data_IF_171328850222
#
_entry.id   IF_171328850222
#
_cell.length_a   1.000
_cell.length_b   1.000
_cell.length_c   1.000
_cell.angle_alpha   90.00
_cell.angle_beta   90.00
_cell.angle_gamma   90.00
#
_symmetry.space_group_name_H-M   'P 1'
#
loop_
_entity.id
_entity.type
_entity.pdbx_description
1 polymer ?
#
# COMPACT_ATOMS: atom_id res chain seq x y z
N UNK A 1 -12.66 -14.64 -17.55
CA UNK A 1 -12.57 -13.49 -16.20
C UNK A 1 -11.76 -14.38 -15.61
N UNK A 2 -10.79 -13.70 -15.06
CA UNK A 2 -10.09 -14.11 -13.93
C UNK A 2 -10.85 -14.31 -12.90
N UNK A 3 -10.31 -15.54 -11.54
CA UNK A 3 -11.08 -15.92 -10.92
C UNK A 3 -10.64 -15.34 -9.21
N UNK A 4 -11.26 -14.24 -8.79
CA UNK A 4 -11.41 -13.75 -7.40
C UNK A 4 -10.55 -14.61 -6.27
N UNK A 5 -9.48 -13.96 -6.00
CA UNK A 5 -8.68 -14.38 -4.92
C UNK A 5 -8.69 -13.71 -3.84
N UNK A 6 -8.85 -12.53 -3.81
CA UNK A 6 -9.33 -11.97 -2.84
C UNK A 6 -10.24 -10.08 -2.79
N UNK A 7 -10.75 -9.87 -1.86
CA UNK A 7 -10.81 -8.77 -1.97
C UNK A 7 -10.51 -7.25 -0.25
N UNK A 8 -10.21 -6.62 -0.79
CA UNK A 8 -9.57 -5.31 0.80
C UNK A 8 -10.26 -4.31 0.72
N UNK A 9 -10.69 -3.81 1.50
CA UNK A 9 -10.87 -2.21 1.98
C UNK A 9 -9.57 -1.22 2.17
N UNK A 10 -9.75 -0.47 1.45
CA UNK A 10 -8.80 0.42 1.34
C UNK A 10 -8.95 1.65 1.41
N UNK A 11 -8.22 3.09 1.71
CA UNK A 11 -8.50 4.40 1.81
C UNK A 11 -8.73 4.78 3.08
N UNK A 12 -9.11 5.93 3.13
CA UNK A 12 -9.57 6.26 4.29
C UNK A 12 -10.05 6.03 5.51
N UNK A 13 -11.07 4.61 5.02
CA UNK A 13 -11.75 3.88 6.14
C UNK A 13 -10.70 2.83 6.46
N UNK A 14 -9.43 2.24 5.67
CA UNK A 14 -9.13 1.44 5.94
C UNK A 14 -7.46 2.05 6.98
N UNK A 15 -7.49 3.33 7.25
CA UNK A 15 -6.45 4.20 7.90
C UNK A 15 -7.18 4.83 9.26
N UNK A 16 -8.52 4.65 9.10
CA UNK A 16 -9.19 5.73 10.71
C UNK A 16 -9.34 7.15 10.06
N UNK A 17 -8.73 7.49 8.49
CA UNK A 17 -9.00 8.94 7.91
C UNK A 17 -10.58 9.19 7.65
N UNK A 18 -11.41 8.28 7.79
CA UNK A 18 -12.72 8.12 7.05
C UNK A 18 -12.96 9.61 8.12
N UNK A 19 -14.25 10.60 7.05
CA UNK A 19 -15.43 11.43 7.69
C UNK A 19 -16.74 10.79 7.58
N UNK A 20 -17.92 11.37 7.89
CA UNK A 20 -18.55 10.85 7.76
C UNK A 20 -19.86 10.74 6.26
N UNK A 21 -18.72 11.58 5.11
CA UNK A 21 -19.28 11.52 3.75
C UNK A 21 -17.58 10.69 3.01
N UNK A 22 -17.68 9.95 3.71
CA UNK A 22 -16.40 9.10 2.83
C UNK A 22 -16.70 7.69 2.34
N UNK A 23 -16.72 7.61 1.15
CA UNK A 23 -17.17 6.42 0.88
C UNK A 23 -15.77 5.00 1.03
N UNK A 24 -16.22 3.84 0.83
CA UNK A 24 -15.98 2.37 1.49
C UNK A 24 -14.91 1.82 -0.17
N UNK A 25 -13.64 2.26 -0.25
CA UNK A 25 -13.08 1.64 -1.46
C UNK A 25 -12.30 0.05 -1.50
N UNK A 26 -12.87 -0.43 -2.33
CA UNK A 26 -11.99 -1.83 -2.35
C UNK A 26 -10.95 -2.13 -3.53
N UNK A 27 -10.03 -2.87 -3.19
CA UNK A 27 -9.41 -3.38 -4.02
C UNK A 27 -9.48 -4.89 -4.22
N UNK A 28 -9.52 -5.50 -5.43
CA UNK A 28 -9.95 -6.80 -5.83
C UNK A 28 -8.91 -7.56 -6.61
N UNK A 29 -7.88 -8.71 -5.58
CA UNK A 29 -7.25 -9.47 -6.33
C UNK A 29 -7.81 -10.35 -7.49
N UNK A 30 -6.89 -10.70 -8.83
CA UNK A 30 -7.90 -11.84 -9.22
C UNK A 30 -6.39 -11.84 -10.24
N UNK A 31 -6.63 -13.20 -9.94
CA UNK A 31 -5.70 -14.42 -10.74
C UNK A 31 -6.35 -14.78 -12.35
N UNK A 32 -4.84 -14.11 -12.98
CA UNK A 32 -5.31 -14.23 -14.27
C UNK A 32 -5.35 -15.42 -15.18
N UNK A 33 -6.27 -16.17 -15.92
CA UNK A 33 -6.12 -16.97 -16.84
C UNK A 33 -5.17 -17.61 -17.81
N UNK A 34 -4.90 -18.67 -18.63
CA UNK A 34 -3.45 -18.86 -18.61
C UNK A 34 -4.07 -18.55 -20.44
N UNK A 35 -4.94 -17.99 -20.60
CA UNK A 35 -5.03 -17.05 -21.41
C UNK A 35 -4.43 -15.74 -22.04
N UNK A 36 -5.66 -15.25 -20.58
CA UNK A 36 -4.98 -13.74 -20.12
C UNK A 36 -3.06 -13.62 -19.98
N UNK A 37 -2.74 -14.56 -19.56
CA UNK A 37 -1.00 -14.76 -19.79
C UNK A 37 -0.34 -14.84 -21.21
N UNK A 38 -0.91 -15.88 -22.12
CA UNK A 38 -0.73 -16.36 -22.92
C UNK A 38 -0.55 -14.94 -23.76
N UNK A 39 -1.46 -13.87 -23.65
CA UNK A 39 -2.04 -12.89 -24.85
C UNK A 39 -1.47 -11.34 -24.12
N UNK A 40 -0.70 -11.84 -22.90
CA UNK A 40 -0.16 -10.40 -22.30
C UNK A 40 -0.99 -9.63 -21.50
N UNK A 41 -2.33 -9.94 -21.44
CA UNK A 41 -3.45 -9.07 -21.12
C UNK A 41 -3.22 -8.79 -19.58
N UNK A 42 -3.63 -7.25 -19.26
CA UNK A 42 -3.89 -7.17 -17.94
C UNK A 42 -4.93 -7.06 -17.70
N UNK A 43 -5.15 -7.09 -16.64
CA UNK A 43 -6.57 -7.39 -15.85
C UNK A 43 -6.86 -6.59 -14.85
N UNK A 44 -6.01 -5.40 -14.78
CA UNK A 44 -5.96 -3.96 -13.65
C UNK A 44 -7.45 -3.07 -14.40
N UNK A 45 -8.38 -2.59 -13.76
CA UNK A 45 -9.37 -2.08 -14.52
C UNK A 45 -10.38 -1.53 -13.37
N UNK A 46 -10.66 -0.43 -13.06
CA UNK A 46 -11.41 0.19 -12.76
C UNK A 46 -13.32 -0.47 -12.92
N UNK A 47 -14.14 -0.85 -11.76
CA UNK A 47 -15.19 -1.55 -11.83
C UNK A 47 -16.02 -0.33 -11.83
N UNK A 48 -15.88 0.26 -11.26
CA UNK A 48 -16.97 1.46 -10.55
C UNK A 48 -16.14 2.46 -9.87
N UNK A 49 -16.70 3.36 -9.03
CA UNK A 49 -16.37 4.86 -8.33
C UNK A 49 -15.53 4.26 -6.99
N UNK A 50 -15.70 2.94 -6.59
CA UNK A 50 -15.21 2.21 -5.01
C UNK A 50 -14.57 1.04 -5.66
N UNK A 51 -14.61 0.74 -6.51
CA UNK A 51 -13.93 -1.29 -6.82
C UNK A 51 -12.79 -0.85 -7.31
N UNK A 52 -11.86 -1.46 -7.50
CA UNK A 52 -10.71 -1.84 -8.84
C UNK A 52 -10.40 -3.11 -8.62
N UNK A 53 -9.94 -3.48 -9.65
CA UNK A 53 -9.01 -4.64 -9.66
C UNK A 53 -8.06 -4.82 -10.18
N UNK A 54 -6.97 -5.35 -9.18
CA UNK A 54 -6.06 -5.79 -9.65
C UNK A 54 -5.59 -6.78 -10.01
N UNK A 55 -4.44 -7.03 -11.04
CA UNK A 55 -3.98 -8.76 -11.75
C UNK A 55 -2.98 -9.02 -10.33
N UNK A 56 -3.02 -10.42 -10.43
CA UNK A 56 -1.92 -11.07 -9.29
C UNK A 56 -0.91 -10.87 -9.79
N UNK A 57 -0.23 -10.43 -10.73
CA UNK A 57 1.21 -10.46 -11.13
C UNK A 57 1.98 -8.91 -11.02
N UNK A 58 0.96 -8.05 -10.90
CA UNK A 58 0.70 -6.99 -10.45
C UNK A 58 0.78 -6.52 -8.97
N UNK A 59 0.06 -7.62 -8.01
CA UNK A 59 0.03 -7.82 -6.82
C UNK A 59 1.09 -8.23 -6.02
N UNK A 60 2.08 -9.22 -6.72
CA UNK A 60 3.24 -10.03 -6.46
C UNK A 60 4.26 -8.61 -6.66
N UNK A 61 4.55 -7.91 -8.24
CA UNK A 61 5.25 -7.06 -8.26
C UNK A 61 5.43 -5.63 -7.19
N UNK A 62 3.93 -5.55 -7.20
CA UNK A 62 4.30 -4.27 -6.58
C UNK A 62 4.64 -4.37 -4.89
N UNK A 63 4.13 -5.39 -4.28
CA UNK A 63 5.00 -5.88 -2.84
C UNK A 63 6.17 -6.07 -3.15
N UNK A 64 6.70 -6.84 -3.18
CA UNK A 64 8.03 -7.40 -3.41
C UNK A 64 8.98 -5.63 -3.75
N UNK A 65 8.50 -4.90 -4.69
CA UNK A 65 9.01 -3.26 -4.72
C UNK A 65 8.59 -2.44 -3.50
N UNK A 66 7.78 -3.08 -2.66
CA UNK A 66 7.54 -2.36 -1.38
C UNK A 66 6.28 -1.31 -1.62
N UNK A 67 5.81 -1.04 -2.52
CA UNK A 67 4.95 -0.09 -2.69
C UNK A 67 3.39 -0.04 -1.89
N UNK A 68 3.66 1.26 -0.97
CA UNK A 68 2.38 1.45 -0.26
C UNK A 68 1.55 1.24 -0.63
N UNK A 69 1.01 1.71 -1.39
CA UNK A 69 -0.69 0.96 -2.27
C UNK A 69 -0.75 -0.52 -2.17
N UNK A 70 -0.17 -1.09 -2.40
CA UNK A 70 -0.36 -2.55 -2.43
C UNK A 70 0.31 -3.12 -0.71
N UNK A 71 0.97 -2.35 -0.13
CA UNK A 71 1.08 -3.07 0.67
C UNK A 71 0.08 -2.99 2.28
N UNK A 72 -0.80 -1.74 1.82
CA UNK A 72 -2.27 -1.33 2.70
C UNK A 72 -2.31 -2.38 2.46
N UNK A 73 -3.22 -3.67 1.29
CA UNK A 73 -3.86 -4.48 1.48
C UNK A 73 -3.78 -5.15 2.80
N UNK A 74 -2.04 -5.33 2.66
CA UNK A 74 -1.91 -6.55 4.05
C UNK A 74 -2.27 -5.84 5.60
N UNK A 75 -2.83 -5.22 5.70
CA UNK A 75 -3.42 -4.17 6.83
C UNK A 75 -4.72 -4.25 6.63
N UNK A 76 -5.53 -4.48 5.70
CA UNK A 76 -6.99 -4.37 5.33
C UNK A 76 -7.44 -4.63 6.57
N UNK A 77 -8.68 -3.89 6.94
CA UNK A 77 -9.75 -4.32 8.51
C UNK A 77 -10.56 -4.77 7.70
N UNK A 78 -10.97 -4.98 6.78
CA UNK A 78 -12.48 -6.05 5.83
C UNK A 78 -11.23 -6.75 4.64
N UNK A 79 -10.49 -7.98 5.06
CA UNK A 79 -9.99 -8.45 4.27
C UNK A 79 -11.39 -9.88 4.04
N UNK A 80 -11.22 -10.10 2.71
CA UNK A 80 -11.99 -11.03 2.38
C UNK A 80 -11.44 -12.47 1.16
N UNK A 81 -11.24 -13.38 1.66
CA UNK A 81 -10.66 -14.69 0.64
C UNK A 81 -11.62 -15.54 0.54
N UNK A 82 -11.47 -15.23 -0.99
CA UNK A 82 -12.29 -16.33 -1.51
C UNK A 82 -11.15 -17.63 -1.73
N UNK A 83 -9.81 -17.49 -1.47
CA UNK A 83 -9.28 -18.58 -2.15
C UNK A 83 -8.36 -18.96 -0.51
N UNK A 84 -8.30 -19.86 0.18
CA UNK A 84 -7.29 -20.63 1.32
C UNK A 84 -6.09 -19.93 0.97
N UNK A 85 -5.79 -21.09 0.30
CA UNK A 85 -3.85 -20.35 -0.37
C UNK A 85 -3.63 -19.47 -0.16
N UNK A 86 -4.13 -18.65 -1.00
CA UNK A 86 -4.24 -17.04 -1.39
C UNK A 86 -3.95 -16.40 -0.19
N UNK A 87 -4.84 -16.79 1.29
CA UNK A 87 -4.74 -16.11 2.44
C UNK A 87 -3.74 -16.45 3.16
N UNK A 88 -3.34 -17.87 2.97
CA UNK A 88 -2.10 -18.30 3.33
C UNK A 88 -0.58 -17.72 3.13
N UNK A 89 -0.62 -17.18 1.94
CA UNK A 89 0.36 -16.53 0.90
C UNK A 89 0.48 -14.94 1.16
N UNK A 90 -0.57 -13.98 2.06
CA UNK A 90 -0.79 -13.10 2.32
C UNK A 90 -0.04 -12.77 3.38
N UNK A 91 -0.87 -13.94 4.52
CA UNK A 91 0.28 -14.05 6.13
C UNK A 91 1.75 -14.31 5.84
N UNK A 92 1.84 -15.03 4.65
CA UNK A 92 3.20 -15.46 4.90
C UNK A 92 3.90 -13.91 4.44
N UNK A 93 3.65 -13.14 3.11
CA UNK A 93 4.31 -12.00 2.66
C UNK A 93 4.41 -10.77 3.85
N UNK A 94 3.12 -10.83 4.96
CA UNK A 94 3.34 -10.01 6.11
C UNK A 94 4.08 -10.24 7.06
N UNK A 95 4.35 -11.30 7.12
CA UNK A 95 5.48 -11.89 7.92
C UNK A 95 6.63 -11.28 7.55
N UNK A 96 7.27 -11.06 6.19
CA UNK A 96 8.61 -10.47 5.83
C UNK A 96 8.79 -9.22 5.56
N UNK A 97 6.87 -8.33 5.33
CA UNK A 97 6.98 -7.18 4.87
C UNK A 97 8.47 -6.52 5.55
N UNK A 98 9.04 -6.44 6.92
CA UNK A 98 9.60 -6.06 7.14
C UNK A 98 11.06 -5.51 5.94
N UNK A 99 11.34 -7.17 5.55
CA UNK A 99 12.63 -7.45 5.09
C UNK A 99 12.14 -7.00 3.56
N UNK A 100 11.47 -7.10 2.99
CA UNK A 100 10.98 -6.57 1.40
C UNK A 100 10.98 -4.78 1.22
N UNK A 101 10.57 -4.20 3.41
CA UNK A 101 10.44 -2.83 2.59
C UNK A 101 12.25 -2.33 3.12
N UNK A 102 12.99 -3.19 3.78
CA UNK A 102 14.17 -2.34 3.83
C UNK A 102 15.44 -2.92 2.90
N UNK A 103 15.22 -3.91 2.16
CA UNK A 103 15.27 -4.33 0.59
C UNK A 103 15.16 -3.19 -0.44
N UNK A 104 14.20 -2.39 -0.53
CA UNK A 104 13.73 -2.06 -1.37
C UNK A 104 13.30 -0.45 -0.99
N UNK A 105 14.32 0.03 0.00
CA UNK A 105 13.94 1.50 0.93
C UNK A 105 13.68 2.63 0.36
N UNK A 106 14.65 2.71 -0.85
CA UNK A 106 14.37 4.08 -1.97
C UNK A 106 13.12 3.80 -2.48
N UNK A 107 13.09 2.81 -3.11
CA UNK A 107 11.88 2.46 -3.91
C UNK A 107 10.76 2.96 -3.26
N UNK A 108 10.67 2.17 -1.86
CA UNK A 108 9.24 2.18 -0.76
C UNK A 108 9.26 3.67 -0.20
N UNK A 109 10.43 4.96 -0.23
CA UNK A 109 10.63 6.21 -0.01
C UNK A 109 9.78 7.29 -1.40
N UNK A 110 10.79 6.83 -2.20
CA UNK A 110 9.92 7.06 -3.72
C UNK A 110 8.65 7.19 -4.13
N UNK A 111 7.99 6.08 -3.63
CA UNK A 111 6.74 5.62 -3.85
C UNK A 111 5.57 6.34 -2.93
N UNK A 112 5.99 6.41 -1.62
CA UNK A 112 5.58 7.53 -0.74
C UNK A 112 5.38 8.88 -0.75
N UNK A 113 6.48 9.28 -1.23
CA UNK A 113 7.07 10.41 -1.71
C UNK A 113 5.77 10.80 -3.01
N UNK A 114 5.87 10.31 -3.65
CA UNK A 114 4.99 9.92 -5.64
C UNK A 114 4.11 9.84 -4.83
N UNK A 115 2.79 9.27 -4.27
CA UNK A 115 1.75 8.97 -3.75
C UNK A 115 1.37 9.96 -2.96
N UNK A 116 2.44 10.71 -2.16
CA UNK A 116 1.54 12.54 -0.97
C UNK A 116 1.75 13.82 -2.19
N UNK A 117 2.59 13.80 -3.47
CA UNK A 117 2.52 14.74 -4.08
C UNK A 117 1.52 14.58 -5.22
N UNK A 118 0.80 13.59 -5.30
CA UNK A 118 -0.20 13.28 -6.01
C UNK A 118 -1.95 13.58 -5.14
N UNK A 119 -1.50 13.07 -4.14
CA UNK A 119 -2.71 13.58 -3.55
C UNK A 119 -2.62 15.35 -3.02
N UNK A 120 -1.48 15.82 -3.42
CA UNK A 120 -1.57 17.40 -3.07
C UNK A 120 -2.27 18.13 -4.23
N UNK A 121 -2.16 17.67 -5.43
CA UNK A 121 -2.99 17.92 -7.07
C UNK A 121 -4.23 18.20 -6.47
N UNK A 122 -4.89 17.61 -5.87
CA UNK A 122 -6.50 17.70 -5.46
C UNK A 122 -6.45 19.24 -4.62
N UNK A 123 -5.66 19.69 -4.26
CA UNK A 123 -5.50 21.63 -3.92
C UNK A 123 -7.02 21.14 -2.63
N UNK A 124 -7.36 19.93 -2.16
CA UNK A 124 -8.59 19.97 -1.00
C UNK A 124 -7.92 19.20 0.06
N UNK A 125 -8.56 19.67 1.11
CA UNK A 125 -8.18 18.98 2.59
C UNK A 125 -7.82 17.64 2.75
N UNK A 126 -8.71 16.62 1.96
CA UNK A 126 -8.56 15.08 1.46
C UNK A 126 -7.30 15.07 1.18
N UNK A 127 -6.80 15.63 0.16
CA UNK A 127 -5.28 15.68 -0.57
C UNK A 127 -4.23 16.02 0.47
N UNK A 128 -4.45 17.24 1.03
CA UNK A 128 -3.35 17.48 1.92
C UNK A 128 -3.14 16.47 3.22
N UNK A 129 -4.41 15.93 4.18
CA UNK A 129 -4.57 15.05 5.14
C UNK A 129 -3.83 13.99 4.62
N UNK A 130 -3.53 13.10 3.32
CA UNK A 130 -2.93 11.82 2.71
C UNK A 130 -1.98 12.11 2.94
N UNK A 131 -1.11 12.87 2.53
CA UNK A 131 0.06 13.46 2.35
C UNK A 131 0.33 13.55 3.33
N UNK A 132 0.27 14.38 4.44
CA UNK A 132 0.96 14.41 6.15
C UNK A 132 0.28 12.84 6.40
N UNK A 133 -0.38 12.11 6.47
CA UNK A 133 -0.48 10.83 6.58
C UNK A 133 0.82 10.20 6.15
N UNK A 134 1.37 10.31 5.05
CA UNK A 134 2.45 9.15 4.17
C UNK A 134 3.49 9.97 4.96
N UNK A 135 3.78 11.26 4.86
CA UNK A 135 5.17 11.74 5.49
C UNK A 135 5.14 11.12 7.30
N UNK A 136 3.98 11.73 7.83
CA UNK A 136 4.41 10.95 9.55
C UNK A 136 4.62 9.28 8.93
N UNK A 137 3.66 8.07 8.52
CA UNK A 137 4.29 7.02 8.67
C UNK A 137 5.27 6.74 7.93
N UNK A 138 6.22 7.54 7.01
CA UNK A 138 7.43 7.20 6.78
C UNK A 138 8.11 7.47 7.46
N UNK A 139 7.81 8.92 8.17
CA UNK A 139 9.03 9.21 9.44
C UNK A 139 9.13 8.14 10.11
N UNK A 140 7.83 7.27 10.71
CA UNK A 140 7.91 6.26 12.18
C UNK A 140 8.76 5.13 11.32
N UNK A 141 8.25 4.67 10.40
CA UNK A 141 9.21 3.65 9.69
C UNK A 141 10.84 3.51 9.53
N UNK A 142 10.98 5.21 9.34
CA UNK A 142 12.10 5.42 8.95
C UNK A 142 13.23 5.36 10.67
N UNK A 143 11.98 6.12 11.51
CA UNK A 143 12.59 6.05 13.12
C UNK A 143 13.23 4.70 13.56
N UNK A 144 11.85 3.61 13.39
CA UNK A 144 12.13 2.48 13.48
C UNK A 144 13.05 1.53 12.88
N UNK A 145 13.87 2.04 12.15
CA UNK A 145 14.70 1.03 10.85
C UNK A 145 13.83 0.27 10.12
N UNK A 146 13.20 1.01 9.20
CA UNK A 146 12.43 0.33 7.60
C UNK A 146 11.58 -0.89 8.70
N UNK A 147 11.12 -1.17 9.95
CA UNK A 147 10.19 -1.66 10.50
C UNK A 147 8.56 -1.00 10.54
N UNK A 148 7.60 -1.83 9.90
CA UNK A 148 6.51 -1.57 10.12
C UNK A 148 5.34 -2.44 10.66
N UNK A 149 4.52 -1.90 11.20
CA UNK A 149 3.86 -2.52 12.05
C UNK A 149 2.23 -2.43 11.68
N UNK A 150 1.17 -3.27 11.95
CA UNK A 150 -0.47 -2.69 11.73
C UNK A 150 -0.41 -1.30 12.66
N UNK A 151 -0.13 -1.56 14.09
CA UNK A 151 -0.07 -0.53 14.77
C UNK A 151 0.70 0.67 14.33
N UNK A 152 1.54 0.65 13.45
CA UNK A 152 2.05 2.05 13.09
C UNK A 152 0.96 2.50 11.85
N UNK A 153 0.68 1.74 10.83
CA UNK A 153 -0.52 1.92 10.30
C UNK A 153 -1.60 2.30 10.32
N UNK A 154 -2.27 2.38 11.91
CA UNK A 154 -3.40 3.02 12.40
C UNK A 154 -3.16 3.75 13.55
N UNK A 155 -1.65 4.29 13.80
CA UNK A 155 -1.19 5.12 14.97
C UNK A 155 -2.32 5.99 15.68
N UNK A 156 -2.67 6.51 15.97
CA UNK A 156 -3.73 7.67 16.53
C UNK A 156 -2.84 9.16 16.77
N UNK A 157 -1.52 9.25 17.10
CA UNK A 157 -0.72 10.21 16.67
C UNK A 157 -0.77 10.57 15.62
N UNK A 158 -0.42 9.99 14.59
CA UNK A 158 -0.43 9.97 13.27
C UNK A 158 -2.58 10.68 12.67
N UNK A 159 -2.93 9.95 12.97
CA UNK A 159 -4.45 10.05 12.49
C UNK A 159 -4.93 11.13 13.16
N UNK A 160 -4.52 11.83 14.45
CA UNK A 160 -5.39 12.98 14.94
C UNK A 160 -5.22 14.39 13.99
N UNK A 161 -3.76 14.48 13.80
CA UNK A 161 -3.25 15.63 13.22
C UNK A 161 -4.01 15.76 11.68
N UNK A 162 -3.98 14.69 11.35
CA UNK A 162 -4.45 14.03 9.74
C UNK A 162 -5.87 14.41 9.35
N UNK A 163 -6.93 14.26 10.24
CA UNK A 163 -8.32 14.28 10.37
C UNK A 163 -8.60 15.98 11.09
N UNK A 164 -7.59 16.86 11.81
CA UNK A 164 -7.90 18.01 11.79
C UNK A 164 -7.58 19.17 10.89
N UNK A 165 -6.80 18.35 9.31
CA UNK A 165 -6.62 18.87 8.56
C UNK A 165 -8.31 18.96 7.98
N UNK A 166 -8.22 17.51 7.94
CA UNK A 166 -9.80 17.16 6.94
C UNK A 166 -11.03 18.27 7.33
N UNK A 167 -11.41 18.48 9.01
CA UNK A 167 -12.54 18.88 9.58
C UNK A 167 -12.66 20.51 9.84
N UNK A 168 -10.92 20.92 10.44
CA UNK A 168 -10.33 22.67 10.82
C UNK A 168 -10.29 23.26 9.17
N UNK A 169 -11.09 24.18 8.85
CA UNK A 169 -10.52 24.94 7.82
C UNK A 169 -8.91 25.55 7.60
N UNK A 170 -8.84 26.38 9.15
CA UNK A 170 -7.88 26.58 9.52
C UNK A 170 -6.36 25.97 9.28
N UNK A 171 -6.47 24.87 10.49
CA UNK A 171 -5.37 23.76 10.54
C UNK A 171 -4.63 23.24 8.59
N UNK A 172 -5.91 23.15 8.30
CA UNK A 172 -6.35 23.12 6.75
C UNK A 172 -4.96 24.30 5.90
N UNK A 173 -5.33 25.24 5.51
CA UNK A 173 -4.63 26.20 5.55
C UNK A 173 -2.99 26.19 6.01
N UNK A 174 -3.32 26.57 7.22
CA UNK A 174 -2.27 26.20 7.59
C UNK A 174 -0.84 24.85 7.15
N UNK A 175 -1.74 23.82 7.33
CA UNK A 175 -0.97 22.59 6.26
C UNK A 175 -0.58 22.82 5.09
N UNK A 176 -1.32 23.02 4.38
CA UNK A 176 -1.03 23.84 3.02
C UNK A 176 -0.18 24.35 2.69
N UNK A 177 0.35 25.05 3.76
CA UNK A 177 1.51 26.38 3.34
C UNK A 177 2.76 25.42 3.83
N UNK A 178 2.78 24.14 4.53
CA UNK A 178 3.63 23.49 4.37
C UNK A 178 4.17 22.35 3.65
N UNK A 179 3.17 21.82 2.31
CA UNK A 179 3.51 21.57 1.41
C UNK A 179 4.40 21.46 0.63
N UNK A 180 4.53 22.82 0.41
CA UNK A 180 5.38 23.42 -0.44
C UNK A 180 7.20 22.62 -0.47
N UNK A 181 7.75 22.06 0.57
CA UNK A 181 8.42 21.69 1.36
C UNK A 181 8.60 19.74 1.28
N UNK A 182 7.57 19.74 0.72
CA UNK A 182 7.18 17.96 0.89
C UNK A 182 7.74 17.58 -0.01
N UNK A 183 8.47 17.88 -1.45
CA UNK A 183 9.66 17.11 -1.96
C UNK A 183 10.72 16.58 -1.42
N UNK A 184 11.67 18.16 -0.45
CA UNK A 184 12.52 18.18 0.25
C UNK A 184 12.64 16.99 1.29
N UNK A 185 11.40 17.02 1.70
CA UNK A 185 11.22 16.70 3.42
C UNK A 185 11.31 14.84 2.80
N UNK A 186 10.56 14.59 2.10
CA UNK A 186 10.35 12.99 1.24
C UNK A 186 12.39 12.57 1.29
N UNK A 187 12.77 13.60 0.24
CA UNK A 187 14.22 13.08 -0.17
C UNK A 187 14.84 13.00 1.27
N UNK A 188 14.73 13.67 2.08
CA UNK A 188 16.12 13.57 3.58
C UNK A 188 15.67 12.09 3.93
N UNK A 189 14.84 11.03 3.98
CA UNK A 189 14.28 9.68 4.03
C UNK A 189 14.99 8.64 3.24
N UNK A 190 15.70 9.26 2.01
CA UNK A 190 16.17 8.15 0.89
C UNK A 190 17.64 7.66 1.72
N UNK A 191 18.36 7.91 2.21
CA UNK A 191 19.67 8.29 3.05
C UNK A 191 19.49 7.19 4.59
N UNK A 192 18.81 6.18 4.48
CA UNK A 192 18.18 5.15 5.40
C UNK A 192 19.97 4.27 5.59
N UNK A 193 20.83 4.43 6.65
CA UNK A 193 21.69 3.72 7.60
C UNK A 193 21.75 2.44 7.07
N UNK A 194 22.21 1.89 6.00
CA UNK A 194 21.84 0.48 5.83
C UNK A 194 21.68 -0.09 6.94
N UNK A 195 20.30 -0.75 6.78
CA UNK A 195 20.53 -1.96 7.93
C UNK A 195 20.82 -3.50 7.00
N UNK A 196 21.40 -4.47 7.78
CA UNK A 196 21.50 -5.77 6.96
C UNK A 196 20.45 -6.20 6.89
N UNK A 197 20.01 -6.01 5.03
CA UNK A 197 19.04 -7.12 4.64
C UNK A 197 19.13 -8.13 4.41
N UNK A 198 18.42 -8.73 4.44
CA UNK A 198 18.21 -10.60 3.79
C UNK A 198 17.25 -10.67 2.54
N UNK A 199 18.24 -10.43 2.01
CA UNK A 199 17.99 -10.36 0.41
C UNK A 199 17.46 -11.84 -0.04
N UNK A 200 18.11 -13.10 0.80
CA UNK A 200 17.48 -14.04 0.83
C UNK A 200 15.86 -14.31 1.05
N UNK A 201 15.44 -13.30 2.53
CA UNK A 201 14.08 -13.44 2.72
C UNK A 201 13.29 -13.28 1.33
N UNK A 202 13.75 -12.01 0.88
CA UNK A 202 13.05 -11.19 -0.12
C UNK A 202 12.86 -12.38 -1.19
N UNK A 203 13.71 -13.02 -1.57
CA UNK A 203 13.75 -13.94 -2.69
C UNK A 203 13.18 -15.17 -2.80
N UNK A 204 13.20 -15.48 -1.19
CA UNK A 204 11.93 -16.82 -0.70
C UNK A 204 10.36 -16.08 -0.90
N UNK A 205 10.09 -14.70 -0.64
CA UNK A 205 8.74 -14.33 -0.67
C UNK A 205 8.61 -14.56 -2.11
N UNK A 206 9.45 -14.36 -3.20
CA UNK A 206 9.06 -14.00 -4.85
C UNK A 206 8.76 -15.56 -5.15
N UNK A 207 9.82 -16.12 -4.36
CA UNK A 207 9.68 -18.18 -5.04
C UNK A 207 8.63 -18.78 -4.26
N UNK A 208 7.55 -18.04 -3.18
CA UNK A 208 6.73 -18.97 -2.84
C UNK A 208 5.54 -18.30 -3.73
N UNK A 209 5.44 -16.99 -4.19
CA UNK A 209 4.56 -15.94 -5.17
C UNK A 209 4.29 -17.01 -6.28
N UNK A 210 5.85 -17.16 -7.12
CA UNK A 210 5.98 -17.88 -7.77
C UNK A 210 5.17 -19.09 -8.10
N UNK A 211 5.24 -19.88 -7.01
CA UNK A 211 4.70 -21.17 -6.77
C UNK A 211 3.54 -21.72 -6.46
N UNK A 212 3.01 -20.63 -6.04
CA UNK A 212 1.55 -20.37 -5.58
C UNK A 212 0.78 -20.29 -7.10
N UNK A 213 1.29 -19.19 -7.88
CA UNK A 213 1.32 -18.51 -9.44
C UNK A 213 1.16 -20.27 -10.30
N UNK A 214 1.81 -20.70 -10.36
CA UNK A 214 2.07 -22.10 -10.76
C UNK A 214 1.09 -22.96 -10.77
N UNK A 215 1.04 -23.51 -9.11
CA UNK A 215 0.16 -24.73 -8.89
C UNK A 215 -1.51 -24.16 -9.29
N UNK A 216 -1.79 -22.71 -9.31
CA UNK A 216 -3.01 -22.43 -9.78
C UNK A 216 -3.06 -22.60 -10.67
N UNK A 217 -2.40 -22.05 -12.18
CA UNK A 217 -2.44 -22.30 -13.29
C UNK A 217 -2.44 -23.41 -13.62
N UNK A 218 -2.29 -24.58 -13.18
CA UNK A 218 -2.22 -25.83 -13.31
C UNK A 218 -3.29 -26.71 -12.75
N UNK A 219 -3.71 -25.86 -11.52
CA UNK A 219 -5.13 -27.20 -11.02
C UNK A 219 -6.68 -26.55 -12.04
N UNK A 220 -6.23 -25.45 -12.50
CA UNK A 220 -7.45 -25.17 -13.92
C UNK A 220 -7.73 -26.01 -14.84
#
# INVERSE_FOLDING_TARGET
MGKVLGKFLIGSYNYNLNIETSDKDYKIIEMPTFEDVFNHKKLNRKLDENNSVVDYRFFVLHILRANPNTLELLFSTEAFYENKDFSDLVIYIKSHLNSIIRVNWKGFVSSMKGMALDSLKRYDSKGVSRAFYLYFLLDRVYKNCGKMTEEDWRNPNLLYPCRDIRTNNDVFKQALSYTKNFDTLFDSFKELAVMPTDIKLTNRVQEECLIFFKDYLTSM
#
